data_IF_050950759327
#
_entry.id   IF_050950759327
#
_cell.length_a   1.000
_cell.length_b   1.000
_cell.length_c   1.000
_cell.angle_alpha   90.00
_cell.angle_beta   90.00
_cell.angle_gamma   90.00
#
_symmetry.space_group_name_H-M   'P 1'
#
loop_
_entity.id
_entity.type
_entity.pdbx_description
1 polymer ?
#
# COMPACT_ATOMS: atom_id res chain seq x y z
N UNK A 1 29.23 -1.92 30.88
CA UNK A 1 28.43 -0.86 30.10
C UNK A 1 27.56 -1.53 29.71
N UNK A 2 26.52 -1.06 29.93
CA UNK A 2 25.27 -1.09 29.10
C UNK A 2 24.95 -1.42 28.06
N UNK A 3 25.05 -2.33 27.08
CA UNK A 3 24.73 -2.02 25.92
C UNK A 3 23.59 -1.38 25.06
N UNK A 4 24.37 -0.07 24.11
CA UNK A 4 22.91 0.77 23.81
C UNK A 4 21.88 -0.26 22.90
N UNK A 5 20.36 0.24 23.14
CA UNK A 5 19.99 -0.68 22.57
C UNK A 5 20.13 -0.82 21.01
N UNK A 6 20.15 -1.67 20.23
CA UNK A 6 20.36 -2.30 19.41
C UNK A 6 19.28 -1.61 18.14
N UNK A 7 19.75 -0.35 17.13
CA UNK A 7 18.15 0.54 16.65
C UNK A 7 17.72 -0.87 15.32
N UNK A 8 16.57 -0.76 15.76
CA UNK A 8 15.91 -1.60 14.52
C UNK A 8 15.62 -0.41 13.16
N UNK A 9 15.58 -0.93 12.04
CA UNK A 9 15.21 -0.68 11.20
C UNK A 9 14.31 -1.56 10.70
N UNK A 10 13.40 -0.84 10.15
CA UNK A 10 11.89 -1.73 9.72
C UNK A 10 11.59 -0.76 7.77
N UNK A 11 11.76 -1.65 6.96
CA UNK A 11 11.48 -1.43 5.47
C UNK A 11 10.12 -1.72 5.26
N UNK A 12 8.91 -0.67 4.91
CA UNK A 12 7.58 -0.91 4.54
C UNK A 12 8.01 -1.81 3.55
N UNK A 13 7.07 -2.51 2.75
CA UNK A 13 7.18 -3.19 1.67
C UNK A 13 5.52 -3.35 1.42
N UNK A 14 5.28 -3.49 -0.18
CA UNK A 14 4.63 -4.42 -1.07
C UNK A 14 4.87 -5.60 -0.79
N UNK A 15 3.77 -6.32 0.44
CA UNK A 15 4.15 -7.75 0.55
C UNK A 15 3.32 -8.22 -0.67
N UNK A 16 3.75 -9.26 -1.32
CA UNK A 16 3.63 -9.96 -2.77
C UNK A 16 2.03 -10.43 -2.65
N UNK A 17 1.95 -11.40 -1.87
CA UNK A 17 0.70 -12.39 -1.89
C UNK A 17 -0.93 -11.64 -1.29
N UNK A 18 -0.91 -10.48 -0.40
CA UNK A 18 -1.38 -9.27 -0.38
C UNK A 18 -1.84 -8.59 -1.52
N UNK A 19 -0.65 -8.21 -2.21
CA UNK A 19 -0.96 -6.93 -3.69
C UNK A 19 -1.80 -7.97 -4.25
N UNK A 20 -1.51 -9.47 -4.67
CA UNK A 20 -1.79 -10.12 -5.72
C UNK A 20 -3.47 -10.28 -5.44
N UNK A 21 -3.80 -10.85 -4.29
CA UNK A 21 -4.81 -11.16 -3.89
C UNK A 21 -6.01 -9.85 -3.84
N UNK A 22 -5.17 -9.33 -3.65
CA UNK A 22 -5.80 -7.28 -3.93
C UNK A 22 -6.06 -6.89 -5.23
N UNK A 23 -5.42 -7.76 -5.96
CA UNK A 23 -5.60 -7.10 -7.43
C UNK A 23 -6.66 -8.07 -8.10
N UNK A 24 -6.73 -9.23 -7.65
CA UNK A 24 -7.74 -9.91 -7.73
C UNK A 24 -9.48 -9.78 -7.62
N UNK A 25 -9.33 -8.60 -6.51
CA UNK A 25 -10.42 -8.43 -6.34
C UNK A 25 -10.98 -6.74 -7.09
N UNK A 26 -10.74 -6.44 -7.91
CA UNK A 26 -10.55 -5.16 -8.41
C UNK A 26 -10.92 -5.27 -10.06
N UNK A 27 -11.58 -4.07 -10.58
CA UNK A 27 -10.82 -4.04 -11.36
C UNK A 27 -10.60 -2.48 -12.06
N UNK A 28 -9.71 -2.24 -12.93
CA UNK A 28 -8.65 -1.22 -13.30
C UNK A 28 -9.84 0.23 -13.74
N UNK A 29 -9.69 1.38 -13.66
CA UNK A 29 -10.47 2.05 -13.88
C UNK A 29 -10.19 2.58 -15.38
N UNK A 30 -11.36 2.97 -16.22
CA UNK A 30 -10.62 3.26 -17.75
C UNK A 30 -9.58 3.72 -18.27
N UNK A 31 -8.73 3.28 -18.33
CA UNK A 31 -7.41 3.77 -19.44
C UNK A 31 -6.50 3.33 -18.39
N UNK A 32 -6.48 2.65 -17.08
CA UNK A 32 -5.53 2.11 -16.57
C UNK A 32 -5.37 0.88 -16.75
N UNK A 33 -4.61 0.29 -16.44
CA UNK A 33 -4.09 -1.19 -16.34
C UNK A 33 -3.84 -1.76 -14.99
N UNK A 34 -3.92 -3.04 -15.21
CA UNK A 34 -3.43 -4.09 -13.86
C UNK A 34 -1.88 -4.50 -13.94
N UNK A 35 -0.64 -4.12 -12.95
CA UNK A 35 0.69 -4.56 -13.36
C UNK A 35 0.83 -6.18 -13.91
N UNK A 36 1.50 -5.91 -14.74
CA UNK A 36 2.09 -7.31 -15.06
C UNK A 36 2.53 -7.94 -13.86
N UNK A 37 2.61 -9.63 -14.34
CA UNK A 37 3.39 -10.41 -13.24
C UNK A 37 4.50 -10.25 -13.11
N UNK A 38 5.80 -9.80 -14.32
CA UNK A 38 6.66 -9.36 -14.02
C UNK A 38 7.17 -8.42 -13.28
N UNK A 39 6.38 -7.21 -13.69
CA UNK A 39 6.39 -5.62 -12.68
C UNK A 39 6.01 -6.04 -11.14
N UNK A 40 5.39 -7.10 -10.68
CA UNK A 40 4.83 -7.42 -9.65
C UNK A 40 5.99 -8.15 -9.15
N UNK A 41 6.57 -8.80 -9.49
CA UNK A 41 7.53 -10.40 -9.25
C UNK A 41 8.60 -9.50 -8.61
N UNK A 42 8.99 -8.19 -9.67
CA UNK A 42 10.19 -7.01 -9.25
C UNK A 42 9.41 -6.21 -8.45
N UNK A 43 8.70 -5.62 -7.93
CA UNK A 43 7.88 -4.52 -7.18
C UNK A 43 7.48 -5.17 -5.78
N UNK A 44 7.56 -6.38 -5.51
CA UNK A 44 6.84 -7.00 -4.27
C UNK A 44 7.91 -7.22 -3.30
N UNK A 45 7.60 -7.82 -2.33
CA UNK A 45 8.73 -8.30 -1.41
C UNK A 45 7.84 -9.29 -1.12
N UNK A 46 8.68 -10.78 -0.76
CA UNK A 46 8.23 -11.99 -0.21
C UNK A 46 7.66 -12.18 1.39
N UNK A 47 6.73 -12.57 1.91
CA UNK A 47 6.75 -12.20 3.47
C UNK A 47 6.79 -11.09 4.00
N UNK A 48 5.88 -10.97 5.38
CA UNK A 48 5.82 -9.65 6.21
C UNK A 48 6.71 -10.25 7.41
N UNK A 49 7.72 -9.28 7.91
CA UNK A 49 7.79 -9.74 9.41
C UNK A 49 6.91 -9.20 10.21
N UNK A 50 6.20 -8.12 10.64
CA UNK A 50 5.06 -7.39 11.24
C UNK A 50 4.16 -7.17 10.02
N UNK A 51 2.56 -7.46 10.60
CA UNK A 51 1.89 -6.98 9.50
C UNK A 51 0.84 -6.08 10.51
N UNK A 52 0.60 -4.45 10.08
CA UNK A 52 -0.04 -3.58 11.20
C UNK A 52 -1.74 -3.58 10.23
N UNK A 53 -2.56 -3.58 11.46
CA UNK A 53 -3.76 -3.64 10.79
C UNK A 53 -3.95 -1.87 10.47
N UNK A 54 -5.13 -1.36 9.39
CA UNK A 54 -5.15 -0.12 9.66
C UNK A 54 -6.81 0.04 9.91
N UNK A 55 -6.85 0.72 11.08
CA UNK A 55 -8.51 1.33 11.28
C UNK A 55 -8.82 2.06 10.52
N UNK A 56 -10.26 2.16 10.38
CA UNK A 56 -11.02 3.15 9.79
C UNK A 56 -10.16 4.69 9.40
N UNK A 57 -9.91 5.37 10.81
CA UNK A 57 -9.26 6.64 10.90
C UNK A 57 -8.12 6.53 10.14
N UNK A 58 -7.17 5.44 10.27
CA UNK A 58 -6.05 5.16 9.98
C UNK A 58 -5.32 5.23 8.42
N UNK A 59 -6.66 4.49 7.91
CA UNK A 59 -6.90 4.09 6.56
C UNK A 59 -7.35 5.44 5.79
N UNK A 60 -8.41 6.30 6.14
CA UNK A 60 -8.69 7.86 6.10
C UNK A 60 -7.26 8.77 6.34
N UNK A 61 -7.15 8.56 6.67
CA UNK A 61 -5.34 9.44 7.33
C UNK A 61 -4.57 8.85 5.83
N UNK A 62 -4.32 7.74 5.41
CA UNK A 62 -3.35 7.11 4.48
C UNK A 62 -4.23 7.72 2.98
N UNK A 63 -5.35 7.84 3.05
CA UNK A 63 -6.22 8.37 1.37
C UNK A 63 -6.14 9.96 1.57
N UNK A 64 -5.66 10.80 2.74
CA UNK A 64 -5.69 12.14 2.79
C UNK A 64 -4.16 12.21 2.37
N UNK A 65 -3.15 11.31 2.81
CA UNK A 65 -1.67 11.41 2.77
C UNK A 65 -1.50 11.31 1.01
N UNK A 66 -2.41 10.23 0.40
CA UNK A 66 -1.81 9.73 -1.05
C UNK A 66 -2.58 11.28 -1.68
N UNK A 67 -3.84 11.31 -1.28
CA UNK A 67 -4.29 12.88 -2.32
C UNK A 67 -3.23 14.25 -2.08
N UNK A 68 -2.74 14.45 -0.96
CA UNK A 68 -1.77 15.30 -0.95
C UNK A 68 -0.69 15.46 -1.83
N UNK A 69 -0.53 14.10 -2.49
CA UNK A 69 0.45 13.46 -3.50
C UNK A 69 0.31 14.06 -4.90
N UNK A 70 -1.11 14.68 -4.96
CA UNK A 70 -1.20 14.78 -6.53
C UNK A 70 -1.25 14.53 -7.41
N UNK A 71 0.54 15.11 -7.77
CA UNK A 71 1.45 15.22 -8.85
C UNK A 71 1.81 13.70 -8.93
N UNK A 72 1.78 12.69 -8.38
CA UNK A 72 2.16 11.21 -8.27
C UNK A 72 1.29 10.45 -7.94
N UNK A 73 0.74 10.45 -7.16
CA UNK A 73 -0.57 9.60 -6.75
C UNK A 73 -1.79 10.15 -6.79
N UNK A 74 -2.63 9.20 -7.83
CA UNK A 74 -4.43 9.59 -7.86
C UNK A 74 -5.37 8.16 -7.37
N UNK A 75 -5.91 8.49 -6.46
CA UNK A 75 -7.07 8.05 -5.88
C UNK A 75 -7.96 7.60 -6.77
N UNK A 76 -8.21 6.60 -6.75
CA UNK A 76 -9.47 5.66 -8.07
C UNK A 76 -10.53 5.71 -7.05
N UNK A 77 -11.09 7.10 -7.16
CA UNK A 77 -12.27 6.74 -6.15
C UNK A 77 -13.45 8.36 -6.88
N UNK A 78 -12.89 8.89 -7.89
CA UNK A 78 -13.56 9.38 -8.40
C UNK A 78 -13.47 10.97 -7.61
N UNK A 79 -11.98 10.90 -7.14
CA UNK A 79 -11.88 12.32 -7.10
C UNK A 79 -10.81 13.07 -8.27
N UNK A 80 -10.77 14.21 -8.06
CA UNK A 80 -9.67 14.88 -9.72
C UNK A 80 -9.07 15.82 -8.89
N UNK A 81 -7.73 16.12 -9.76
CA UNK A 81 -7.03 17.04 -9.32
C UNK A 81 -6.44 17.55 -10.42
N UNK A 82 -5.57 18.88 -10.06
CA UNK A 82 -4.86 19.48 -11.38
C UNK A 82 -4.16 18.42 -12.07
N UNK A 83 -3.27 17.29 -11.91
CA UNK A 83 -2.71 16.70 -12.53
C UNK A 83 -3.23 15.40 -13.18
N UNK A 84 -4.39 15.26 -12.46
CA UNK A 84 -5.45 14.28 -12.74
C UNK A 84 -6.77 14.91 -12.97
N UNK A 85 -7.01 15.03 -14.12
CA UNK A 85 -8.28 15.87 -13.91
C UNK A 85 -9.39 14.76 -14.43
N UNK A 86 -9.41 13.52 -14.52
CA UNK A 86 -10.41 12.30 -14.79
C UNK A 86 -10.89 11.57 -13.39
N UNK A 87 -11.91 11.50 -13.52
CA UNK A 87 -12.50 11.39 -12.33
C UNK A 87 -12.12 9.45 -12.57
N UNK A 88 -11.08 9.44 -12.38
CA UNK A 88 -10.77 7.81 -12.25
C UNK A 88 -12.17 6.55 -11.09
N UNK A 89 -12.29 5.87 -11.51
CA UNK A 89 -12.73 5.42 -10.63
C UNK A 89 -12.88 3.66 -10.69
N UNK A 90 -12.03 2.48 -9.93
CA UNK A 90 -11.98 1.35 -9.85
C UNK A 90 -13.29 0.37 -9.10
N UNK A 91 -13.59 -0.14 -10.03
CA UNK A 91 -14.69 -1.44 -9.34
C UNK A 91 -14.29 -2.47 -7.76
N UNK A 92 -14.51 -2.12 -7.30
CA UNK A 92 -14.35 -3.00 -6.03
C UNK A 92 -15.31 -3.95 -5.53
N UNK A 93 -14.78 -5.46 -5.84
CA UNK A 93 -15.48 -6.42 -5.44
C UNK A 93 -15.98 -7.02 -4.03
N UNK A 94 -14.63 -6.60 -3.04
CA UNK A 94 -14.40 -7.24 -1.48
C UNK A 94 -13.99 -5.70 -1.12
N UNK A 95 -14.66 -4.79 -1.03
CA UNK A 95 -14.49 -3.45 -0.10
C UNK A 95 -14.17 -3.35 0.99
N UNK A 96 -14.86 -4.34 1.78
CA UNK A 96 -14.10 -4.31 3.43
C UNK A 96 -13.00 -4.93 3.28
N UNK A 97 -12.40 -5.83 2.18
CA UNK A 97 -10.96 -6.36 1.85
C UNK A 97 -9.66 -4.89 1.55
N UNK A 98 -10.64 -4.94 0.31
CA UNK A 98 -9.31 -4.05 -0.29
C UNK A 98 -10.79 -2.45 -0.80
N UNK A 99 -10.54 -1.28 0.54
CA UNK A 99 -11.87 -0.53 0.13
C UNK A 99 -10.89 0.54 -0.42
N UNK A 100 -9.94 0.29 -1.67
CA UNK A 100 -9.92 1.44 -2.63
C UNK A 100 -9.21 0.79 -3.42
N UNK A 101 -8.78 1.74 -4.18
CA UNK A 101 -7.30 1.44 -5.39
C UNK A 101 -6.73 2.98 -5.93
N UNK A 102 -5.74 2.97 -6.16
CA UNK A 102 -5.18 3.65 -6.67
C UNK A 102 -3.46 4.20 -8.31
N UNK A 103 -3.58 4.42 -8.00
CA UNK A 103 -1.92 4.33 -9.19
C UNK A 103 -0.96 5.36 -9.06
N UNK A 104 0.31 5.09 -9.35
CA UNK A 104 1.04 6.38 -10.04
C UNK A 104 0.82 6.83 -11.34
N UNK A 105 1.74 7.95 -11.82
CA UNK A 105 1.63 8.36 -12.78
C UNK A 105 1.65 7.59 -13.98
N UNK A 106 2.37 6.27 -14.01
CA UNK A 106 2.35 5.18 -14.72
C UNK A 106 1.09 4.17 -15.30
N UNK A 107 0.18 5.35 -14.51
CA UNK A 107 -1.51 4.65 -14.40
C UNK A 107 -1.65 2.99 -14.60
N UNK A 108 -0.61 2.33 -13.83
CA UNK A 108 -0.65 1.11 -13.20
C UNK A 108 -1.70 1.01 -11.61
N UNK A 109 -2.81 0.60 -11.86
CA UNK A 109 -3.78 -0.17 -10.61
C UNK A 109 -3.18 -0.47 -9.48
N UNK A 110 -2.85 -0.34 -8.22
CA UNK A 110 -2.58 -0.69 -7.12
C UNK A 110 -3.84 -0.60 -5.95
N UNK A 111 -4.10 -1.92 -5.20
CA UNK A 111 -4.63 -2.45 -4.44
C UNK A 111 -4.89 -1.08 -3.06
N UNK A 112 -5.38 -0.46 -2.41
CA UNK A 112 -5.77 0.05 -1.03
C UNK A 112 -5.84 -1.00 0.05
N UNK A 113 -4.72 -1.06 0.56
CA UNK A 113 -4.92 -3.06 1.55
C UNK A 113 -5.21 -2.52 2.78
N UNK A 114 -6.00 -3.02 3.51
CA UNK A 114 -6.39 -2.61 5.02
C UNK A 114 -5.08 -2.73 6.20
N UNK A 115 -4.19 -3.14 5.46
CA UNK A 115 -3.03 -3.32 6.29
C UNK A 115 -1.34 -2.87 5.89
N UNK A 116 -0.76 -2.43 6.78
CA UNK A 116 0.94 -2.45 5.89
C UNK A 116 1.50 -3.27 6.47
N UNK A 117 2.37 -3.50 5.65
CA UNK A 117 3.99 -5.08 5.75
C UNK A 117 5.10 -4.16 5.98
N UNK A 118 5.68 -5.15 7.02
CA UNK A 118 7.38 -4.44 6.89
C UNK A 118 8.23 -5.51 7.37
N UNK A 119 8.91 -5.29 6.85
CA UNK A 119 10.14 -6.41 6.93
C UNK A 119 11.36 -5.61 7.90
N UNK A 120 12.17 -6.65 8.48
CA UNK A 120 13.09 -6.29 9.82
C UNK A 120 14.40 -6.05 8.49
N UNK A 121 15.42 -5.00 8.19
CA UNK A 121 15.87 -4.67 7.97
C UNK A 121 17.34 -4.61 8.46
N UNK A 122 17.14 -4.33 9.68
CA UNK A 122 18.28 -4.53 10.80
C UNK A 122 17.91 -4.42 12.66
N UNK A 123 18.36 -5.16 13.49
CA UNK A 123 18.30 -4.90 14.32
C UNK A 123 17.62 -6.75 15.28
N UNK A 124 17.47 -6.88 16.29
CA UNK A 124 16.37 -8.29 16.89
C UNK A 124 15.01 -8.15 16.39
N UNK A 125 15.16 -9.34 16.24
CA UNK A 125 13.60 -9.77 15.77
C UNK A 125 12.26 -9.12 17.37
N UNK A 126 11.25 -8.17 16.89
CA UNK A 126 10.23 -7.91 17.47
C UNK A 126 8.66 -8.23 16.60
N UNK A 127 8.06 -8.99 17.50
CA UNK A 127 6.72 -8.91 17.01
C UNK A 127 5.56 -7.61 16.30
N UNK A 128 6.29 -6.60 16.98
CA UNK A 128 5.62 -5.37 16.54
C UNK A 128 6.68 -4.05 16.41
N UNK A 129 6.31 -3.24 15.08
CA UNK A 129 7.48 -1.99 15.07
C UNK A 129 7.99 -1.52 16.22
N UNK A 130 7.22 -1.20 17.47
CA UNK A 130 7.51 -0.50 18.56
C UNK A 130 8.09 -1.33 19.74
N UNK A 131 8.23 -2.78 19.63
CA UNK A 131 7.97 -3.57 20.01
C UNK A 131 9.21 -3.43 21.22
N UNK A 132 8.79 -3.64 22.95
CA UNK A 132 9.96 -2.88 23.85
C UNK A 132 10.39 -1.74 24.04
N UNK A 133 9.08 -0.98 23.58
CA UNK A 133 9.48 0.78 24.25
C UNK A 133 8.22 0.93 25.36
#
# INVERSE_FOLDING_TARGET
>A
KAASPSTRIWYGIFERAATYAGLDTLDAPAGWTKPSQEYLDNFTNEGADVTVALSDAALDAKRCAMRAHASQIWVADGTTTRTNPEAAVAALHEPEHVPGAYGLSNLLVMPLLRAEYFQLGQGEPADDLLGGL
#
